data_IF_862380223224
#
_entry.id   IF_862380223224
#
_cell.length_a   1.000
_cell.length_b   1.000
_cell.length_c   1.000
_cell.angle_alpha   90.00
_cell.angle_beta   90.00
_cell.angle_gamma   90.00
#
_symmetry.space_group_name_H-M   'P 1'
#
loop_
_entity.id
_entity.type
_entity.pdbx_description
1 polymer ?
#
# COMPACT_ATOMS: atom_id res chain seq x y z
N UNK A 1 26.02 -23.00 44.51
CA UNK A 1 25.18 -23.09 42.85
C UNK A 1 23.96 -22.01 43.24
N UNK A 2 23.82 -20.98 42.45
CA UNK A 2 22.82 -20.02 42.34
C UNK A 2 22.56 -20.35 40.97
N UNK A 3 21.17 -20.48 40.72
CA UNK A 3 20.33 -21.08 39.30
C UNK A 3 20.18 -18.87 38.89
N UNK A 4 21.25 -19.53 37.49
CA UNK A 4 20.96 -18.02 36.86
C UNK A 4 19.43 -18.36 35.97
N UNK A 5 18.31 -17.61 36.41
CA UNK A 5 17.13 -17.32 35.43
C UNK A 5 17.59 -15.89 34.30
N UNK A 6 17.12 -16.81 32.81
CA UNK A 6 17.47 -15.95 31.60
C UNK A 6 17.37 -14.40 31.96
N UNK A 7 17.78 -13.29 31.91
CA UNK A 7 17.16 -12.23 31.52
C UNK A 7 16.12 -12.14 30.28
N UNK A 8 15.19 -11.92 30.68
CA UNK A 8 14.32 -11.27 29.50
C UNK A 8 14.68 -10.31 28.87
N UNK A 9 15.38 -10.02 27.75
CA UNK A 9 15.53 -8.82 26.42
C UNK A 9 14.05 -7.73 26.56
N UNK A 10 14.47 -6.84 27.10
CA UNK A 10 13.20 -5.70 26.41
C UNK A 10 12.62 -5.66 25.28
N UNK A 11 11.44 -5.99 24.84
CA UNK A 11 10.80 -6.01 23.96
C UNK A 11 10.95 -4.68 23.42
N UNK A 12 10.58 -4.34 22.16
CA UNK A 12 11.31 -2.90 22.17
C UNK A 12 10.09 -1.81 21.95
N UNK A 13 9.45 -1.19 23.22
CA UNK A 13 8.24 -0.19 23.00
C UNK A 13 7.65 0.21 21.58
N UNK A 14 6.78 -0.24 21.52
CA UNK A 14 6.11 0.01 20.17
C UNK A 14 5.42 1.44 19.69
N UNK A 15 6.67 1.90 18.77
CA UNK A 15 6.65 3.27 18.55
C UNK A 15 5.14 3.85 18.35
N UNK A 16 4.62 4.56 19.27
CA UNK A 16 3.21 5.27 19.24
C UNK A 16 2.93 6.99 18.21
N UNK A 17 2.32 6.18 17.36
CA UNK A 17 1.95 7.04 16.16
C UNK A 17 1.59 8.51 16.61
N UNK A 18 2.16 9.34 16.18
CA UNK A 18 1.57 10.64 16.56
C UNK A 18 0.18 11.03 16.03
N UNK A 19 -0.68 11.49 17.20
CA UNK A 19 -2.48 11.68 16.78
C UNK A 19 -2.50 13.18 16.03
N UNK A 20 -3.33 13.20 15.32
CA UNK A 20 -4.15 14.45 14.37
C UNK A 20 -5.27 14.04 14.57
N UNK A 21 -5.12 15.18 15.27
CA UNK A 21 -7.03 15.23 15.65
C UNK A 21 -7.60 16.42 14.69
N UNK A 22 -8.71 16.47 14.36
CA UNK A 22 -9.54 16.86 13.31
C UNK A 22 -11.57 16.81 13.91
N UNK A 23 -11.94 18.31 14.44
CA UNK A 23 -13.35 18.45 14.24
C UNK A 23 -13.77 19.84 14.51
N UNK A 24 -13.18 20.14 15.23
CA UNK A 24 -13.86 21.93 15.30
C UNK A 24 -13.32 23.00 13.97
N UNK A 25 -14.24 23.85 13.51
CA UNK A 25 -14.43 25.04 12.52
C UNK A 25 -13.38 25.69 12.26
N UNK A 26 -12.68 25.67 13.55
CA UNK A 26 -11.25 26.82 13.47
C UNK A 26 -10.14 26.21 13.93
N UNK A 27 -10.22 25.00 14.30
CA UNK A 27 -8.87 23.87 14.30
C UNK A 27 -8.28 23.75 12.70
N UNK A 28 -7.02 23.52 12.74
CA UNK A 28 -6.23 22.67 11.49
C UNK A 28 -6.87 21.35 11.24
N UNK A 29 -7.03 21.27 9.64
CA UNK A 29 -7.55 20.32 9.35
C UNK A 29 -9.01 19.66 9.82
N UNK A 30 -9.97 20.90 9.83
CA UNK A 30 -11.12 21.13 9.62
C UNK A 30 -11.97 20.40 8.47
N UNK A 31 -11.36 20.88 7.55
CA UNK A 31 -11.23 19.93 5.73
C UNK A 31 -11.27 18.59 6.12
N UNK A 32 -10.61 17.93 6.97
CA UNK A 32 -11.23 16.01 7.07
C UNK A 32 -12.68 15.34 7.37
N UNK A 33 -13.15 16.64 8.35
CA UNK A 33 -14.75 16.39 8.84
C UNK A 33 -15.47 16.30 7.53
N UNK A 34 -16.66 15.43 7.38
CA UNK A 34 -17.82 15.49 6.52
C UNK A 34 -18.73 16.60 6.12
N UNK A 35 -18.33 17.56 7.50
CA UNK A 35 -18.83 19.20 7.34
C UNK A 35 -18.34 20.46 7.10
N UNK A 36 -17.03 20.08 6.63
CA UNK A 36 -16.31 21.00 6.01
C UNK A 36 -17.11 21.87 4.76
N UNK A 37 -16.79 22.66 4.19
CA UNK A 37 -17.56 22.71 2.55
C UNK A 37 -16.45 22.85 1.69
N UNK A 38 -16.50 21.54 1.49
CA UNK A 38 -15.75 21.22 0.12
C UNK A 38 -17.01 20.38 -0.69
N UNK A 39 -17.53 21.19 -1.72
CA UNK A 39 -18.16 20.50 -2.64
C UNK A 39 -17.95 19.02 -3.17
N UNK A 40 -19.18 17.91 -3.41
CA UNK A 40 -18.59 16.98 -4.28
C UNK A 40 -19.43 16.84 -5.45
N UNK A 41 -18.75 16.72 -6.34
CA UNK A 41 -19.61 15.69 -7.50
C UNK A 41 -19.74 14.02 -7.72
N UNK A 42 -21.10 13.83 -7.41
CA UNK A 42 -20.70 12.69 -7.71
C UNK A 42 -22.47 12.20 -9.08
N UNK A 43 -22.26 11.43 -9.67
CA UNK A 43 -22.55 10.86 -10.84
C UNK A 43 -23.62 11.95 -11.66
N UNK A 44 -22.71 12.84 -11.65
CA UNK A 44 -23.01 14.15 -12.32
C UNK A 44 -24.21 15.58 -11.49
N UNK A 45 -23.65 14.82 -10.41
CA UNK A 45 -24.89 16.01 -9.62
C UNK A 45 -24.17 16.45 -8.53
N UNK A 46 -23.97 17.85 -8.20
CA UNK A 46 -22.80 18.84 -7.07
C UNK A 46 -24.36 18.49 -5.49
N UNK A 47 -22.87 17.56 -4.58
CA UNK A 47 -23.55 18.16 -3.36
C UNK A 47 -22.95 18.87 -2.36
N UNK A 48 -23.09 20.25 -1.38
CA UNK A 48 -22.22 21.05 -0.48
C UNK A 48 -21.69 20.46 0.25
N UNK A 49 -21.31 19.19 0.42
CA UNK A 49 -20.71 18.88 1.47
C UNK A 49 -20.36 17.24 1.29
N UNK A 50 -19.32 16.58 1.11
CA UNK A 50 -19.42 15.08 1.61
C UNK A 50 -20.85 14.26 2.59
N UNK A 51 -20.88 15.08 3.85
CA UNK A 51 -22.14 14.92 4.65
C UNK A 51 -23.55 14.82 3.79
N UNK A 52 -23.31 15.74 2.54
CA UNK A 52 -24.68 15.47 1.84
C UNK A 52 -24.75 14.81 1.36
N UNK A 53 -23.53 14.24 0.38
CA UNK A 53 -23.64 12.90 -0.38
C UNK A 53 -23.54 11.66 0.42
N UNK A 54 -23.01 11.43 1.56
CA UNK A 54 -23.26 10.21 2.81
C UNK A 54 -25.00 10.15 2.91
N UNK A 55 -25.37 11.37 3.62
CA UNK A 55 -26.46 11.42 3.80
C UNK A 55 -27.51 10.84 2.84
N UNK A 56 -27.41 11.26 1.53
CA UNK A 56 -28.33 10.46 0.32
C UNK A 56 -27.91 8.99 0.04
N UNK A 57 -27.02 8.55 0.10
CA UNK A 57 -26.16 7.39 0.19
C UNK A 57 -27.41 6.04 0.72
N UNK A 58 -28.31 6.35 1.74
CA UNK A 58 -29.40 6.00 2.60
C UNK A 58 -30.22 5.42 1.69
N UNK A 59 -30.65 6.58 0.83
CA UNK A 59 -32.03 6.50 -0.11
C UNK A 59 -31.56 6.49 -1.97
N UNK A 60 -30.15 7.06 -2.15
CA UNK A 60 -30.40 6.84 -3.56
C UNK A 60 -31.04 5.38 -4.29
N UNK A 61 -30.73 4.51 -4.09
CA UNK A 61 -31.49 3.29 -4.72
C UNK A 61 -32.90 2.85 -4.65
N UNK A 62 -33.34 3.20 -3.11
CA UNK A 62 -34.65 2.56 -2.50
C UNK A 62 -35.97 4.10 -2.61
N UNK A 63 -35.24 5.40 -2.88
CA UNK A 63 -35.90 6.84 -2.85
C UNK A 63 -34.99 7.67 -2.90
N UNK A 64 -34.81 7.61 -4.49
CA UNK A 64 -34.23 8.84 -4.91
C UNK A 64 -34.96 10.28 -4.84
N UNK A 65 -35.94 10.52 -4.85
CA UNK A 65 -36.72 11.45 -4.21
C UNK A 65 -36.52 11.79 -2.78
N UNK A 66 -36.23 11.06 -2.21
CA UNK A 66 -35.70 11.66 -0.78
C UNK A 66 -34.26 12.10 -0.97
N UNK A 67 -33.27 11.22 -1.74
CA UNK A 67 -31.89 11.86 -1.53
C UNK A 67 -32.07 13.22 -2.95
N UNK A 68 -32.68 13.10 -3.32
CA UNK A 68 -32.62 14.58 -3.89
C UNK A 68 -33.24 15.82 -3.45
N UNK A 69 -33.84 15.63 -2.72
CA UNK A 69 -34.57 16.55 -0.98
C UNK A 69 -33.07 16.67 -0.17
N UNK A 70 -32.35 15.78 0.20
CA UNK A 70 -31.31 15.89 0.91
C UNK A 70 -30.19 17.04 0.48
N UNK A 71 -29.88 16.74 -1.12
CA UNK A 71 -29.05 17.25 -1.22
C UNK A 71 -29.18 18.68 -1.83
N UNK A 72 -30.71 18.61 -2.08
CA UNK A 72 -30.85 20.27 -2.35
C UNK A 72 -31.25 21.30 -0.81
N UNK A 73 -31.25 20.20 0.28
CA UNK A 73 -31.75 21.03 1.45
C UNK A 73 -31.47 22.42 1.72
N UNK A 74 -30.10 22.58 1.77
CA UNK A 74 -29.24 23.72 1.99
C UNK A 74 -27.71 23.95 1.53
N UNK A 75 -26.87 24.80 1.88
CA UNK A 75 -25.60 24.25 1.88
C UNK A 75 -24.93 23.68 3.31
N UNK A 76 -25.66 23.99 4.31
CA UNK A 76 -25.53 22.96 5.77
C UNK A 76 -24.84 21.77 5.69
N UNK A 77 -24.38 21.42 6.40
CA UNK A 77 -24.23 19.93 6.45
C UNK A 77 -25.35 19.32 7.72
N UNK A 78 -25.26 20.17 8.77
CA UNK A 78 -26.26 19.65 9.42
C UNK A 78 -27.80 19.52 9.17
N UNK A 79 -28.23 20.34 8.25
CA UNK A 79 -29.93 19.90 7.91
C UNK A 79 -29.42 18.71 6.75
N UNK A 80 -29.02 18.74 6.18
CA UNK A 80 -28.88 17.18 5.25
C UNK A 80 -29.23 16.08 6.30
N UNK A 81 -28.66 16.42 7.09
CA UNK A 81 -28.44 15.33 8.22
C UNK A 81 -29.63 15.05 8.56
N UNK A 82 -29.94 16.26 9.30
CA UNK A 82 -31.89 16.50 9.72
C UNK A 82 -32.22 15.95 9.04
N UNK A 83 -32.08 16.25 7.65
CA UNK A 83 -33.32 15.78 6.89
C UNK A 83 -33.43 14.10 7.08
N UNK A 84 -32.13 13.89 6.35
CA UNK A 84 -32.39 12.58 6.08
C UNK A 84 -32.45 11.96 7.78
N UNK A 85 -32.24 12.21 8.86
CA UNK A 85 -32.96 11.23 10.51
C UNK A 85 -34.17 11.40 10.36
N UNK A 86 -35.23 12.45 9.92
CA UNK A 86 -36.71 12.88 9.42
C UNK A 86 -37.01 11.81 8.80
N UNK A 87 -36.33 11.09 7.89
CA UNK A 87 -36.64 9.94 6.76
C UNK A 87 -35.84 8.14 7.04
N UNK A 88 -35.62 8.55 8.59
CA UNK A 88 -34.96 7.05 9.07
C UNK A 88 -35.75 6.05 8.78
N UNK A 89 -37.02 5.62 8.56
CA UNK A 89 -38.08 5.15 8.24
C UNK A 89 -38.09 4.82 6.59
N UNK A 90 -37.24 4.96 5.91
CA UNK A 90 -37.23 4.98 4.39
C UNK A 90 -35.43 4.55 4.19
N UNK A 91 -34.55 4.37 5.07
CA UNK A 91 -33.33 4.21 4.74
C UNK A 91 -33.00 2.88 4.18
N UNK A 92 -31.96 2.64 3.29
CA UNK A 92 -31.89 1.46 2.65
C UNK A 92 -31.68 0.13 3.44
N UNK A 93 -32.17 -1.17 3.54
CA UNK A 93 -32.12 -2.02 4.53
C UNK A 93 -31.00 -2.88 5.41
N UNK A 94 -30.21 -2.82 4.12
CA UNK A 94 -28.71 -3.07 4.35
C UNK A 94 -27.64 -1.83 4.86
N UNK A 95 -28.38 -1.06 5.08
CA UNK A 95 -27.51 0.36 5.83
C UNK A 95 -25.95 -0.25 6.58
N UNK A 96 -26.50 -0.95 7.65
CA UNK A 96 -25.62 -1.07 8.55
C UNK A 96 -24.25 -1.76 7.80
N UNK A 97 -24.37 -2.29 6.97
CA UNK A 97 -23.27 -3.47 6.34
C UNK A 97 -22.42 -2.52 5.44
N UNK A 98 -22.99 -1.61 4.83
CA UNK A 98 -22.86 -0.63 3.15
C UNK A 98 -22.00 0.49 4.17
N UNK A 99 -22.52 1.15 4.88
CA UNK A 99 -22.16 2.31 5.52
C UNK A 99 -21.07 2.84 5.79
N UNK A 100 -20.28 2.01 5.98
CA UNK A 100 -18.70 2.36 5.41
C UNK A 100 -18.32 2.73 4.40
N UNK A 101 -18.48 1.71 3.08
CA UNK A 101 -18.23 2.39 1.84
C UNK A 101 -18.46 2.93 1.61
N UNK A 102 -20.19 3.01 1.66
CA UNK A 102 -20.58 4.65 1.69
C UNK A 102 -19.36 5.92 1.88
N UNK A 103 -19.34 5.69 3.17
CA UNK A 103 -18.27 6.84 3.59
C UNK A 103 -16.78 7.04 2.65
N UNK A 104 -16.15 5.52 2.59
CA UNK A 104 -14.97 5.46 1.93
C UNK A 104 -15.18 5.97 0.55
N UNK A 105 -16.24 5.78 -0.31
CA UNK A 105 -17.16 6.36 -1.52
C UNK A 105 -16.92 8.01 -1.61
N UNK A 106 -17.44 9.03 -0.51
CA UNK A 106 -18.06 10.29 -0.24
C UNK A 106 -16.49 10.78 0.06
N UNK A 107 -15.96 10.21 0.94
CA UNK A 107 -14.20 10.92 1.27
C UNK A 107 -13.18 10.78 0.07
N UNK A 108 -13.47 9.63 -0.88
CA UNK A 108 -12.39 9.42 -2.04
C UNK A 108 -12.84 10.26 -2.69
N UNK A 109 -14.22 10.73 -3.17
CA UNK A 109 -14.39 11.83 -3.85
C UNK A 109 -14.53 13.53 -3.80
N UNK A 110 -14.73 13.45 -2.32
CA UNK A 110 -13.93 14.88 -1.45
C UNK A 110 -12.45 15.15 -1.87
N UNK A 111 -11.97 14.31 -1.47
CA UNK A 111 -10.49 14.27 -1.43
C UNK A 111 -9.41 14.41 -2.87
N UNK A 112 -10.29 13.34 -3.54
CA UNK A 112 -9.62 13.48 -5.24
C UNK A 112 -10.32 15.03 -5.86
N UNK A 113 -11.34 15.16 -5.34
CA UNK A 113 -11.79 16.66 -6.20
C UNK A 113 -11.22 17.73 -5.66
N UNK A 114 -10.50 17.67 -4.49
CA UNK A 114 -9.60 19.20 -3.71
C UNK A 114 -8.28 18.60 -3.60
N UNK A 115 -7.26 19.15 -4.34
CA UNK A 115 -6.17 18.66 -4.47
C UNK A 115 -5.32 19.31 -3.08
N UNK A 116 -5.82 20.60 -2.09
CA UNK A 116 -5.37 20.89 -1.04
C UNK A 116 -5.86 20.12 0.14
N UNK A 117 -6.51 19.52 -0.08
CA UNK A 117 -7.00 18.83 1.12
C UNK A 117 -6.63 17.07 1.04
N UNK A 118 -6.10 16.80 -0.46
CA UNK A 118 -5.58 15.39 -0.78
C UNK A 118 -3.82 15.69 -0.34
N UNK A 119 -3.16 16.99 -0.23
CA UNK A 119 -1.85 17.07 0.20
C UNK A 119 -1.67 16.80 1.36
N UNK A 120 -2.96 17.76 1.96
CA UNK A 120 -2.72 17.93 3.32
C UNK A 120 -3.10 16.69 4.40
N UNK A 121 -3.55 15.62 3.44
CA UNK A 121 -3.74 13.97 4.05
C UNK A 121 -2.58 13.26 3.45
N UNK A 122 -1.89 13.58 2.69
CA UNK A 122 -0.97 12.63 2.41
C UNK A 122 0.11 13.48 3.20
N UNK A 123 0.81 14.42 3.68
CA UNK A 123 1.24 15.18 4.46
C UNK A 123 1.43 14.98 5.91
N UNK A 124 0.15 14.50 6.28
CA UNK A 124 -0.28 13.57 7.37
C UNK A 124 0.72 11.97 8.08
N UNK A 125 1.54 11.86 7.17
CA UNK A 125 2.45 11.15 6.89
C UNK A 125 1.98 9.62 7.60
N UNK A 126 2.61 9.04 8.91
CA UNK A 126 2.30 7.90 9.38
C UNK A 126 0.95 8.33 11.10
N UNK A 127 1.00 9.80 10.96
CA UNK A 127 0.02 10.13 12.19
C UNK A 127 -1.17 9.16 11.54
N UNK A 128 -1.66 8.76 13.08
CA UNK A 128 -2.97 8.51 13.20
C UNK A 128 -4.11 9.32 13.04
N UNK A 129 -4.79 9.23 12.30
CA UNK A 129 -5.93 10.25 12.09
C UNK A 129 -7.19 9.94 13.44
N UNK A 130 -8.15 11.45 13.80
CA UNK A 130 -8.81 10.73 14.65
C UNK A 130 -9.82 11.74 14.93
N UNK A 131 -11.20 11.78 14.47
CA UNK A 131 -12.16 12.66 14.59
C UNK A 131 -12.63 12.65 16.02
N UNK A 132 -11.96 14.01 16.55
CA UNK A 132 -12.36 14.09 18.18
C UNK A 132 -14.05 14.85 18.47
N UNK A 133 -14.57 13.87 18.18
CA UNK A 133 -16.00 14.50 17.83
C UNK A 133 -17.22 13.58 19.27
N UNK A 134 -17.01 14.55 20.53
CA UNK A 134 -17.38 13.93 21.88
C UNK A 134 -18.61 13.65 21.54
N UNK A 135 -19.65 13.79 20.44
CA UNK A 135 -20.84 13.16 20.22
C UNK A 135 -21.04 12.07 19.41
N UNK A 136 -19.94 11.77 18.43
CA UNK A 136 -20.56 10.45 18.13
C UNK A 136 -19.30 9.40 17.97
N UNK A 137 -19.58 8.46 18.77
CA UNK A 137 -18.74 7.18 19.18
C UNK A 137 -18.34 6.43 18.22
N UNK A 138 -18.92 6.27 16.90
CA UNK A 138 -18.88 5.34 15.93
C UNK A 138 -18.31 5.94 14.85
N UNK A 139 -18.36 7.37 14.06
CA UNK A 139 -17.72 7.80 13.22
C UNK A 139 -16.14 8.31 14.28
N UNK A 140 -16.29 9.01 15.10
CA UNK A 140 -15.06 9.99 16.25
C UNK A 140 -14.92 9.08 17.25
N UNK A 141 -14.48 9.29 18.39
CA UNK A 141 -13.98 9.33 19.78
C UNK A 141 -14.76 9.14 20.89
N UNK A 142 -15.88 9.22 20.61
CA UNK A 142 -17.32 10.05 21.60
C UNK A 142 -16.50 10.74 22.97
N UNK A 143 -17.02 10.78 23.93
CA UNK A 143 -17.40 11.48 25.13
C UNK A 143 -15.94 10.11 26.05
N UNK A 144 -15.55 9.51 25.44
CA UNK A 144 -14.78 9.04 26.80
C UNK A 144 -13.72 8.31 26.20
N UNK A 145 -13.10 8.90 24.91
CA UNK A 145 -12.23 8.41 23.88
C UNK A 145 -11.92 6.94 23.50
N UNK A 146 -13.28 6.78 23.70
CA UNK A 146 -13.04 5.12 23.55
C UNK A 146 -13.60 4.84 21.67
N UNK A 147 -14.69 5.45 21.14
CA UNK A 147 -14.95 5.44 20.23
C UNK A 147 -14.19 4.90 18.95
N UNK A 148 -15.30 4.65 17.86
CA UNK A 148 -14.71 3.32 16.68
C UNK A 148 -13.41 4.33 15.78
N UNK A 149 -13.70 5.84 15.76
CA UNK A 149 -12.93 6.50 14.94
C UNK A 149 -13.00 5.79 13.13
N UNK A 150 -14.59 5.39 13.01
CA UNK A 150 -14.49 4.88 11.68
C UNK A 150 -14.21 5.86 10.71
N UNK A 151 -14.44 7.46 11.06
CA UNK A 151 -13.93 8.35 9.84
C UNK A 151 -12.37 8.85 9.88
N UNK A 152 -11.74 8.65 11.01
CA UNK A 152 -9.73 8.89 11.49
C UNK A 152 -9.52 7.37 10.13
N UNK A 153 -9.98 5.65 10.20
CA UNK A 153 -9.78 4.96 9.72
C UNK A 153 -10.28 4.85 8.49
N UNK A 154 -10.90 5.29 7.99
CA UNK A 154 -11.74 5.92 6.24
C UNK A 154 -10.31 6.56 5.71
N UNK A 155 -10.27 7.65 6.19
CA UNK A 155 -9.54 9.04 5.76
C UNK A 155 -7.99 7.94 5.62
N UNK A 156 -7.65 7.55 6.57
CA UNK A 156 -6.15 6.18 6.76
C UNK A 156 -6.25 5.31 5.19
N UNK A 157 -7.27 4.59 5.08
CA UNK A 157 -7.46 3.81 4.26
C UNK A 157 -7.30 4.16 2.66
N UNK A 158 -7.82 5.66 2.86
CA UNK A 158 -7.77 6.77 1.35
C UNK A 158 -6.55 7.33 1.50
N UNK A 159 -5.71 7.00 2.57
CA UNK A 159 -4.51 7.36 2.62
C UNK A 159 -3.39 6.73 2.00
N UNK A 160 -3.52 5.26 1.96
CA UNK A 160 -2.83 4.36 1.69
C UNK A 160 -3.10 4.19 -0.27
N UNK A 161 -4.32 4.23 -0.63
CA UNK A 161 -4.67 4.40 -1.34
C UNK A 161 -4.18 5.12 -2.61
N UNK A 162 -4.26 6.38 -1.91
CA UNK A 162 -3.88 7.68 -2.74
C UNK A 162 -1.81 7.37 -2.86
N UNK A 163 -1.53 7.19 -1.46
CA UNK A 163 0.34 6.37 -1.72
C UNK A 163 0.25 5.39 -2.97
N UNK A 164 -0.41 4.87 -2.69
CA UNK A 164 -0.07 3.21 -3.29
C UNK A 164 -0.16 3.77 -4.70
N UNK A 165 -1.00 4.56 -5.42
CA UNK A 165 -1.56 5.15 -6.60
C UNK A 165 -0.55 6.16 -7.05
N UNK A 166 0.43 6.68 -6.46
CA UNK A 166 1.56 7.56 -6.57
C UNK A 166 2.93 7.29 -6.51
N UNK A 167 3.09 5.89 -6.03
CA UNK A 167 4.18 5.07 -6.08
C UNK A 167 5.04 5.48 -7.77
N UNK A 168 6.40 6.00 -7.64
CA UNK A 168 7.02 5.82 -8.87
C UNK A 168 6.81 4.38 -9.00
N UNK A 169 6.86 3.78 -10.47
CA UNK A 169 6.78 2.62 -11.03
C UNK A 169 8.73 2.39 -11.92
N UNK A 170 9.30 1.42 -11.03
CA UNK A 170 10.83 1.62 -11.33
C UNK A 170 10.97 -0.02 -12.30
N UNK A 171 11.20 0.24 -13.62
CA UNK A 171 11.04 -1.23 -14.56
C UNK A 171 12.24 -1.27 -14.58
N UNK A 172 12.93 -2.27 -14.32
CA UNK A 172 14.53 -2.95 -14.71
C UNK A 172 14.57 -4.20 -15.51
N UNK A 173 13.98 -4.43 -16.59
CA UNK A 173 14.81 -5.62 -17.17
C UNK A 173 15.47 -5.28 -18.35
N UNK A 174 15.52 -4.34 -18.83
CA UNK A 174 16.62 -3.97 -20.15
C UNK A 174 17.49 -3.39 -19.64
N UNK A 175 18.93 -4.22 -20.45
CA UNK A 175 20.14 -3.54 -20.72
C UNK A 175 20.35 -2.09 -20.48
N UNK A 176 19.67 -1.56 -21.40
CA UNK A 176 19.84 0.23 -21.24
C UNK A 176 18.88 1.01 -20.06
N UNK A 177 18.08 0.29 -19.15
CA UNK A 177 17.82 0.83 -18.47
C UNK A 177 19.20 1.12 -17.07
N UNK A 178 18.57 2.01 -16.69
CA UNK A 178 19.82 2.87 -15.56
C UNK A 178 20.04 1.64 -14.57
N UNK A 179 18.70 0.97 -14.05
CA UNK A 179 18.01 0.28 -12.99
C UNK A 179 18.69 -1.61 -13.43
N UNK A 180 19.44 -1.44 -14.70
CA UNK A 180 19.57 -3.21 -15.15
C UNK A 180 20.61 -3.30 -14.33
N UNK A 181 21.40 -2.88 -13.57
CA UNK A 181 22.28 -3.76 -12.13
C UNK A 181 20.88 -4.35 -11.27
N UNK A 182 19.45 -4.22 -11.15
CA UNK A 182 18.83 -4.71 -10.32
C UNK A 182 17.95 -6.63 -10.82
N UNK A 183 18.33 -6.86 -11.90
CA UNK A 183 17.77 -7.89 -12.66
C UNK A 183 19.18 -8.51 -11.85
N UNK A 184 18.80 -10.25 -12.03
CA UNK A 184 19.45 -11.29 -11.45
C UNK A 184 20.31 -11.81 -12.47
N UNK A 185 20.25 -11.09 -13.80
CA UNK A 185 21.14 -11.39 -14.73
C UNK A 185 22.30 -10.29 -15.15
N UNK A 186 22.46 -9.08 -14.44
CA UNK A 186 23.42 -8.55 -13.75
C UNK A 186 25.04 -9.44 -13.90
N UNK A 187 25.79 -8.33 -14.63
CA UNK A 187 27.26 -8.72 -14.58
C UNK A 187 27.78 -8.09 -13.53
N UNK A 188 26.90 -8.77 -11.93
CA UNK A 188 27.87 -8.47 -10.24
C UNK A 188 27.48 -10.07 -10.08
N UNK A 189 29.24 -9.80 -9.95
CA UNK A 189 29.65 -11.40 -9.55
C UNK A 189 28.81 -11.52 -7.81
N UNK A 190 28.82 -12.43 -7.44
CA UNK A 190 28.27 -12.76 -5.72
C UNK A 190 29.11 -13.82 -5.47
N UNK A 191 30.02 -13.57 -4.28
CA UNK A 191 30.45 -14.18 -3.13
C UNK A 191 29.88 -15.52 -2.35
N UNK A 192 29.62 -16.50 -2.79
CA UNK A 192 28.88 -17.49 -1.66
C UNK A 192 29.50 -18.14 -1.07
N UNK A 193 29.47 -18.68 0.24
CA UNK A 193 30.97 -20.05 1.47
C UNK A 193 32.60 -20.12 0.27
N UNK A 194 32.89 -18.89 0.14
CA UNK A 194 34.37 -19.19 -0.48
C UNK A 194 34.69 -19.18 -1.69
N UNK A 195 33.24 -19.25 -2.43
CA UNK A 195 32.93 -19.38 -3.91
C UNK A 195 32.60 -18.10 -4.69
N UNK A 196 33.33 -17.55 -6.00
CA UNK A 196 32.52 -17.05 -6.89
C UNK A 196 31.83 -16.75 -7.82
N UNK A 197 30.58 -16.50 -7.77
CA UNK A 197 29.89 -16.49 -8.92
C UNK A 197 29.79 -15.66 -9.91
N UNK A 198 29.62 -15.69 -11.03
CA UNK A 198 29.75 -14.63 -11.97
C UNK A 198 28.28 -13.73 -12.13
N UNK A 199 27.33 -14.39 -11.65
CA UNK A 199 25.55 -13.27 -11.59
C UNK A 199 25.36 -14.50 -10.37
N UNK A 200 23.72 -13.24 -9.51
CA UNK A 200 22.92 -13.77 -9.03
C UNK A 200 21.92 -14.78 -9.57
N UNK A 201 22.21 -15.07 -11.25
CA UNK A 201 21.31 -16.13 -11.66
C UNK A 201 22.19 -17.59 -11.50
N UNK A 202 23.27 -16.97 -11.80
CA UNK A 202 24.99 -18.38 -11.29
C UNK A 202 24.41 -19.31 -10.20
N UNK A 203 24.35 -18.20 -8.54
CA UNK A 203 24.19 -18.78 -7.72
C UNK A 203 23.01 -19.34 -7.24
N UNK A 204 22.20 -18.47 -7.82
CA UNK A 204 20.50 -19.16 -7.93
C UNK A 204 19.97 -20.26 -8.52
N UNK A 205 20.78 -21.02 -9.51
CA UNK A 205 20.73 -22.19 -10.24
C UNK A 205 21.60 -22.78 -9.47
N UNK A 206 22.73 -22.71 -9.16
CA UNK A 206 23.75 -23.32 -8.08
C UNK A 206 22.73 -23.76 -6.90
N UNK A 207 22.05 -23.12 -6.32
CA UNK A 207 21.22 -23.38 -5.13
C UNK A 207 20.63 -24.39 -5.11
N UNK A 208 19.92 -25.17 -6.72
CA UNK A 208 19.36 -26.33 -6.75
C UNK A 208 20.22 -27.61 -6.52
N UNK A 209 21.31 -27.37 -6.49
CA UNK A 209 22.19 -28.49 -6.27
C UNK A 209 23.26 -28.51 -5.55
N UNK A 210 23.20 -27.74 -4.59
CA UNK A 210 25.21 -27.23 -3.76
C UNK A 210 25.07 -28.31 -3.01
N UNK A 211 23.62 -28.62 -2.05
CA UNK A 211 23.86 -29.88 -0.82
C UNK A 211 23.86 -31.63 -1.49
N UNK A 212 23.18 -31.65 -2.88
CA UNK A 212 23.08 -32.95 -3.07
C UNK A 212 23.62 -33.52 -4.16
N UNK A 213 24.05 -32.52 -5.33
CA UNK A 213 25.05 -32.60 -6.22
C UNK A 213 26.04 -31.26 -6.74
N UNK A 214 27.19 -31.13 -5.60
CA UNK A 214 27.81 -29.97 -5.74
C UNK A 214 28.53 -29.95 -7.14
N UNK A 215 28.97 -31.41 -7.73
CA UNK A 215 29.54 -31.60 -9.44
C UNK A 215 28.52 -30.34 -9.91
N UNK A 216 27.39 -30.56 -10.07
CA UNK A 216 26.63 -29.42 -11.28
C UNK A 216 26.46 -28.36 -10.39
N UNK A 217 26.47 -28.21 -9.31
CA UNK A 217 26.61 -26.69 -8.96
C UNK A 217 27.67 -25.80 -9.62
N UNK A 218 29.32 -26.83 -9.36
CA UNK A 218 30.51 -26.13 -9.94
C UNK A 218 30.58 -26.14 -11.73
N UNK A 219 29.33 -27.18 -12.43
CA UNK A 219 29.43 -26.54 -13.54
C UNK A 219 28.40 -25.28 -14.02
N UNK A 220 27.70 -25.12 -13.33
CA UNK A 220 26.81 -24.22 -13.10
C UNK A 220 27.64 -22.89 -13.33
N UNK A 221 27.84 -23.00 -11.81
CA UNK A 221 29.36 -21.94 -11.41
C UNK A 221 30.08 -21.23 -12.94
N UNK A 222 30.88 -22.31 -13.47
CA UNK A 222 31.73 -21.99 -14.45
C UNK A 222 31.38 -21.52 -15.71
N UNK A 223 30.01 -21.45 -15.76
CA UNK A 223 29.30 -20.65 -17.18
C UNK A 223 29.72 -19.53 -17.00
N UNK A 224 29.78 -19.03 -18.68
CA UNK A 224 30.13 -17.64 -18.78
C UNK A 224 28.94 -16.79 -18.79
N UNK A 225 27.73 -17.30 -19.32
CA UNK A 225 26.92 -16.01 -19.17
C UNK A 225 25.55 -16.77 -18.22
N UNK A 226 24.76 -16.03 -17.83
CA UNK A 226 23.55 -16.43 -16.90
C UNK A 226 22.31 -17.53 -17.78
N UNK A 227 22.47 -17.11 -18.88
CA UNK A 227 21.80 -18.03 -19.91
C UNK A 227 22.36 -19.67 -19.69
N UNK A 228 24.06 -19.67 -20.19
CA UNK A 228 24.40 -20.90 -19.82
C UNK A 228 24.03 -21.95 -18.50
N UNK A 229 24.19 -20.63 -17.55
CA UNK A 229 24.05 -21.37 -16.22
C UNK A 229 22.56 -21.80 -15.84
N UNK A 230 21.41 -21.07 -16.36
CA UNK A 230 19.88 -21.82 -16.25
C UNK A 230 19.86 -22.97 -17.36
N UNK A 231 20.55 -22.87 -18.40
CA UNK A 231 20.33 -24.48 -18.92
C UNK A 231 21.40 -25.09 -19.01
N UNK A 232 22.32 -24.93 -18.47
CA UNK A 232 23.06 -26.22 -17.19
C UNK A 232 21.86 -26.67 -16.08
N UNK A 233 21.50 -26.10 -15.40
CA UNK A 233 20.84 -26.30 -14.20
C UNK A 233 19.79 -27.13 -14.93
N UNK A 234 18.86 -26.77 -16.31
CA UNK A 234 17.43 -27.43 -16.91
C UNK A 234 18.05 -29.04 -17.37
N UNK A 235 19.20 -29.26 -17.76
CA UNK A 235 19.58 -30.33 -18.20
C UNK A 235 19.58 -31.78 -17.01
N UNK A 236 19.85 -31.23 -15.89
CA UNK A 236 19.95 -31.71 -14.48
C UNK A 236 18.72 -31.85 -14.19
N UNK A 237 17.43 -31.65 -14.22
CA UNK A 237 16.75 -31.20 -13.08
C UNK A 237 15.78 -32.04 -12.60
N UNK A 238 16.29 -33.79 -13.00
CA UNK A 238 15.77 -34.47 -12.16
C UNK A 238 17.24 -35.01 -10.99
N UNK A 239 17.91 -34.12 -10.61
CA UNK A 239 18.90 -33.96 -9.54
C UNK A 239 18.86 -32.52 -8.39
N UNK A 240 17.41 -31.51 -8.40
CA UNK A 240 17.30 -30.36 -7.80
C UNK A 240 17.04 -31.04 -6.66
N UNK A 241 17.19 -30.48 -5.65
CA UNK A 241 17.05 -30.55 -4.37
C UNK A 241 15.61 -30.51 -4.05
N UNK A 242 15.11 -31.73 -3.66
CA UNK A 242 13.66 -32.09 -3.17
C UNK A 242 12.53 -31.40 -3.02
N UNK A 243 12.92 -30.15 -1.73
CA UNK A 243 12.86 -29.08 -1.19
C UNK A 243 12.65 -27.90 -1.71
N UNK A 244 13.07 -27.80 -3.37
CA UNK A 244 13.13 -26.60 -4.27
C UNK A 244 11.95 -25.66 -3.78
N UNK A 245 11.02 -26.03 -4.12
CA UNK A 245 9.60 -25.08 -4.12
C UNK A 245 9.49 -24.26 -2.62
N UNK A 246 9.80 -25.28 -1.82
CA UNK A 246 9.39 -24.61 -0.26
C UNK A 246 10.82 -23.56 -0.31
N UNK A 247 11.72 -23.46 -0.91
CA UNK A 247 13.01 -22.99 -0.06
C UNK A 247 13.70 -22.01 -0.94
N UNK A 248 13.21 -21.71 -2.43
CA UNK A 248 13.38 -20.59 -3.76
C UNK A 248 13.29 -19.75 -3.34
N UNK A 249 12.51 -18.83 -2.32
CA UNK A 249 12.35 -17.81 -2.42
C UNK A 249 13.16 -17.09 -1.31
N UNK A 250 13.62 -18.37 -0.22
CA UNK A 250 14.68 -18.06 0.65
C UNK A 250 15.91 -17.59 0.20
N UNK A 251 16.13 -18.88 -0.91
CA UNK A 251 17.77 -19.19 -1.56
C UNK A 251 17.72 -17.22 -2.46
N UNK A 252 16.38 -17.27 -2.99
CA UNK A 252 16.42 -15.97 -3.33
C UNK A 252 16.63 -14.62 -2.73
N UNK A 253 16.66 -14.53 -1.46
CA UNK A 253 16.42 -13.61 -0.32
C UNK A 253 17.74 -13.33 -0.16
N UNK A 254 18.73 -14.89 0.06
CA UNK A 254 20.29 -14.80 0.45
C UNK A 254 21.04 -13.93 -1.09
N UNK A 255 20.78 -15.07 -2.37
CA UNK A 255 21.26 -14.18 -3.52
C UNK A 255 21.39 -12.89 -3.34
N UNK A 256 20.14 -11.87 -3.14
CA UNK A 256 20.16 -10.92 -3.43
C UNK A 256 20.56 -9.80 -1.99
N UNK A 257 20.62 -10.58 -1.13
CA UNK A 257 21.52 -10.21 0.38
C UNK A 257 22.45 -10.01 -0.05
N UNK A 258 23.53 -10.98 -0.43
CA UNK A 258 24.32 -11.31 -1.17
C UNK A 258 25.19 -10.13 -1.93
N UNK A 259 24.47 -10.20 -3.29
CA UNK A 259 24.80 -8.60 -4.27
C UNK A 259 24.72 -7.66 -3.67
N UNK A 260 23.55 -7.08 -3.51
CA UNK A 260 23.27 -5.86 -2.68
C UNK A 260 24.39 -5.68 -1.51
N UNK A 261 24.94 -6.38 -0.52
CA UNK A 261 25.53 -6.42 0.93
C UNK A 261 27.07 -6.57 -0.42
N UNK A 262 27.80 -6.85 -1.13
CA UNK A 262 28.82 -6.85 -1.65
C UNK A 262 29.21 -5.83 -2.62
N UNK A 263 28.26 -4.97 -3.26
CA UNK A 263 28.33 -4.05 -4.03
C UNK A 263 27.63 -2.58 -3.32
N UNK A 264 28.27 -1.95 -2.49
CA UNK A 264 28.21 -0.51 -2.17
C UNK A 264 27.55 0.51 -3.18
N UNK A 265 27.52 0.11 -3.69
CA UNK A 265 26.93 0.91 -5.09
C UNK A 265 25.92 0.88 -5.54
N UNK A 266 25.18 -1.03 -5.74
CA UNK A 266 23.85 -1.12 -6.20
C UNK A 266 23.25 -1.19 -4.99
N UNK A 267 23.37 -1.07 -3.32
CA UNK A 267 23.04 -0.68 -2.02
C UNK A 267 22.30 0.65 -2.13
N UNK A 268 23.28 1.64 -2.44
CA UNK A 268 23.43 3.11 -2.65
C UNK A 268 21.93 3.27 -3.79
N UNK A 269 21.90 2.71 -4.91
CA UNK A 269 20.95 2.60 -6.11
C UNK A 269 19.54 2.22 -5.52
N UNK A 270 19.40 1.35 -4.68
CA UNK A 270 18.50 0.66 -3.75
C UNK A 270 17.79 1.29 -2.91
N UNK A 271 18.68 1.99 -2.09
CA UNK A 271 18.17 2.99 -0.98
C UNK A 271 17.71 3.70 -1.65
N UNK A 272 18.29 4.43 -2.64
CA UNK A 272 17.44 5.89 -3.99
C UNK A 272 16.28 5.33 -4.64
N UNK A 273 15.79 4.75 -4.63
CA UNK A 273 14.53 4.17 -5.63
C UNK A 273 13.17 4.24 -4.59
N UNK A 274 13.57 5.04 -2.87
CA UNK A 274 12.75 5.24 -2.08
C UNK A 274 11.68 4.25 -1.94
N UNK A 275 10.21 4.36 -1.85
CA UNK A 275 9.04 3.74 -2.05
C UNK A 275 8.75 3.45 -3.23
N UNK A 276 8.97 3.31 -4.35
CA UNK A 276 8.78 2.73 -5.71
C UNK A 276 8.41 1.50 -5.57
N UNK A 277 7.63 1.43 -6.73
CA UNK A 277 7.61 -0.16 -6.70
C UNK A 277 8.33 -0.93 -7.79
N UNK A 278 9.44 -1.80 -7.78
CA UNK A 278 10.53 -2.41 -8.28
C UNK A 278 9.48 -3.45 -9.07
N UNK A 279 9.43 -3.57 -10.64
CA UNK A 279 9.07 -4.00 -11.29
C UNK A 279 10.33 -4.61 -12.40
N UNK A 280 10.19 -6.09 -12.50
CA UNK A 280 11.19 -6.40 -13.15
C UNK A 280 10.17 -6.90 -14.69
N UNK A 281 10.15 -6.19 -15.59
CA UNK A 281 9.56 -6.44 -16.93
C UNK A 281 10.02 -5.16 -17.47
N UNK A 282 9.61 -5.58 -18.92
CA UNK A 282 10.18 -4.57 -20.23
C UNK A 282 9.27 -3.18 -20.42
N UNK A 283 9.79 -1.90 -20.99
CA UNK A 283 9.04 -1.14 -21.29
C UNK A 283 8.08 -1.81 -22.77
N UNK A 284 6.45 -1.70 -22.16
CA UNK A 284 5.68 -1.69 -23.42
C UNK A 284 5.86 -0.26 -23.83
N UNK A 285 6.46 -0.29 -25.22
CA UNK A 285 6.06 0.31 -25.64
C UNK A 285 4.12 1.45 -26.16
N UNK A 286 4.47 2.59 -25.70
CA UNK A 286 3.04 3.08 -25.81
C UNK A 286 2.38 3.01 -26.96
N UNK A 287 1.04 2.63 -26.88
CA UNK A 287 0.40 1.96 -28.08
C UNK A 287 -0.62 3.29 -28.59
N UNK A 288 0.39 3.88 -29.68
CA UNK A 288 0.05 4.99 -30.10
C UNK A 288 -0.19 4.71 -32.09
N UNK A 289 -1.20 4.14 -32.12
CA UNK A 289 -2.14 4.01 -33.66
C UNK A 289 -3.09 3.11 -33.68
N UNK A 290 -4.47 3.51 -33.34
CA UNK A 290 -5.17 3.12 -33.79
C UNK A 290 -6.63 3.82 -33.01
N UNK A 291 -6.66 5.18 -34.18
CA UNK A 291 -7.41 5.56 -34.36
C UNK A 291 -7.85 6.07 -35.92
#
# INVERSE_FOLDING_TARGET
>A
MPSNSPRTSPHPAAHRRPKLLFYHVHDPHYGFTNFSAHPVQYKGKRYPTSEHLFQAFKFLDTRPDIAEKIRKTSEFPRDAFNEARNQQAHVRPDWKDVKIAMMDIAIEHKFTQHNDLKEELLMSADAELVEDSAEDAFWGIGKDGKGRNELGKALERLRTKLRSAQRPVILFYEQRNPYYSFTNLSPHAVAFNGEMYPTSEHLFQAFKFLECHPDVAQKIRLCKKPSDAWAEAARHKTKIRADWHGVHVEKMDIVLWQKFNQHPQLKEELLATGDADLVEARLRAPSWRRF
#
